data_IF_208023912288
#
_entry.id   IF_208023912288
#
_cell.length_a   1.000
_cell.length_b   1.000
_cell.length_c   1.000
_cell.angle_alpha   90.00
_cell.angle_beta   90.00
_cell.angle_gamma   90.00
#
_symmetry.space_group_name_H-M   'P 1'
#
loop_
_entity.id
_entity.type
_entity.pdbx_description
1 polymer ?
#
# COMPACT_ATOMS: atom_id res chain seq x y z
N UNK A 1 -21.42 25.30 13.29
CA UNK A 1 -21.11 23.93 12.78
C UNK A 1 -20.64 23.90 11.64
N UNK A 2 -21.15 23.98 10.15
CA UNK A 2 -20.01 23.96 9.56
C UNK A 2 -19.12 24.75 8.81
N UNK A 3 -18.74 25.94 9.18
CA UNK A 3 -17.51 26.70 9.08
C UNK A 3 -16.86 26.51 9.39
N UNK A 4 -17.01 25.96 11.27
CA UNK A 4 -16.16 25.15 11.94
C UNK A 4 -15.92 23.92 12.10
N UNK A 5 -16.64 23.06 11.09
CA UNK A 5 -15.77 22.35 10.25
C UNK A 5 -15.47 21.99 9.78
N UNK A 6 -15.32 22.83 8.15
CA UNK A 6 -14.55 23.69 7.39
C UNK A 6 -13.32 24.24 7.76
N UNK A 7 -13.24 24.67 8.77
CA UNK A 7 -11.55 25.62 9.35
C UNK A 7 -10.80 24.13 9.77
N UNK A 8 -11.70 23.58 10.45
CA UNK A 8 -11.06 22.25 10.86
C UNK A 8 -10.47 21.49 9.81
N UNK A 9 -10.93 21.18 8.89
CA UNK A 9 -10.92 20.41 7.89
C UNK A 9 -9.48 20.96 7.01
N UNK A 10 -9.55 22.16 6.88
CA UNK A 10 -8.56 23.05 6.17
C UNK A 10 -7.71 22.96 6.93
N UNK A 11 -7.41 22.96 8.28
CA UNK A 11 -6.22 22.99 9.15
C UNK A 11 -5.30 21.79 9.22
N UNK A 12 -6.67 20.86 8.90
CA UNK A 12 -5.49 19.16 9.06
C UNK A 12 -4.81 19.14 7.82
N UNK A 13 -5.04 19.77 6.26
CA UNK A 13 -5.03 19.67 5.29
C UNK A 13 -3.48 20.73 5.35
N UNK A 14 -3.69 21.68 5.85
CA UNK A 14 -2.50 22.37 6.53
C UNK A 14 -1.12 21.41 7.31
N UNK A 15 -1.56 20.68 7.77
CA UNK A 15 -0.12 20.05 8.68
C UNK A 15 -0.10 18.43 7.83
N UNK A 16 -1.04 18.30 7.07
CA UNK A 16 -0.57 17.34 6.00
C UNK A 16 0.02 17.51 4.88
N UNK A 17 0.07 18.99 4.33
CA UNK A 17 0.95 19.26 3.19
C UNK A 17 1.82 20.63 3.52
N UNK A 18 1.83 21.23 4.35
CA UNK A 18 2.36 22.29 4.90
C UNK A 18 3.26 22.65 5.84
N UNK A 19 3.07 20.93 6.75
CA UNK A 19 3.93 20.93 8.10
C UNK A 19 3.46 21.83 9.13
N UNK A 20 1.97 22.23 8.78
CA UNK A 20 1.11 22.97 9.81
C UNK A 20 1.51 24.57 9.56
N UNK A 21 2.01 25.10 8.32
CA UNK A 21 1.70 26.85 7.84
C UNK A 21 0.27 26.92 7.53
N UNK A 22 -0.07 27.87 8.34
CA UNK A 22 -1.59 28.27 8.60
C UNK A 22 -1.79 29.27 7.44
N UNK A 23 -0.88 30.11 6.56
CA UNK A 23 -1.08 30.89 5.81
C UNK A 23 -1.56 30.43 4.20
N UNK A 24 -1.35 29.07 3.82
CA UNK A 24 -1.63 28.29 3.06
C UNK A 24 -3.53 28.13 3.54
N UNK A 25 -3.66 28.13 4.56
CA UNK A 25 -5.17 27.87 4.58
C UNK A 25 -6.04 28.96 4.05
N UNK A 26 -5.52 30.54 3.97
CA UNK A 26 -6.45 31.42 3.08
C UNK A 26 -6.62 31.01 1.90
N UNK A 27 -6.21 30.88 1.09
CA UNK A 27 -6.16 30.60 -0.44
C UNK A 27 -7.31 28.88 -0.51
N UNK A 28 -7.72 28.34 0.85
CA UNK A 28 -8.47 27.11 0.45
C UNK A 28 -9.94 27.06 0.67
N UNK A 29 -10.03 26.32 0.11
CA UNK A 29 -11.74 26.25 0.47
C UNK A 29 -11.95 24.34 0.43
N UNK A 30 -13.52 23.73 1.48
CA UNK A 30 -13.67 22.54 0.99
C UNK A 30 -14.96 22.61 0.02
N UNK A 31 -14.65 21.96 -1.30
CA UNK A 31 -15.67 21.48 -2.03
C UNK A 31 -16.66 21.25 -2.13
N UNK A 32 -16.40 19.72 -1.03
CA UNK A 32 -17.05 18.47 -0.66
C UNK A 32 -16.27 17.66 0.64
N UNK A 33 -17.62 16.93 0.94
CA UNK A 33 -16.98 15.94 1.85
C UNK A 33 -18.07 14.57 1.91
N UNK A 34 -17.71 13.92 1.33
CA UNK A 34 -18.61 12.48 0.62
C UNK A 34 -18.23 11.38 2.10
N UNK A 35 -19.34 10.85 2.31
CA UNK A 35 -19.19 9.69 3.07
C UNK A 35 -19.01 8.21 1.98
N UNK A 36 -18.16 7.86 2.34
CA UNK A 36 -17.80 6.44 1.20
C UNK A 36 -18.81 5.46 1.77
N UNK A 37 -19.47 5.18 1.56
CA UNK A 37 -20.56 4.02 2.24
C UNK A 37 -20.21 2.75 2.03
N UNK A 38 -19.35 2.49 0.81
CA UNK A 38 -18.77 1.01 0.48
C UNK A 38 -17.78 0.75 0.95
N UNK A 39 -17.37 1.95 1.81
CA UNK A 39 -15.81 1.63 2.10
C UNK A 39 -16.37 0.43 3.91
N UNK A 40 -14.96 -0.30 3.91
CA UNK A 40 -14.98 -1.16 5.24
C UNK A 40 -15.49 -0.12 5.97
N UNK A 41 -14.77 0.91 6.58
CA UNK A 41 -14.24 1.90 7.11
C UNK A 41 -15.60 3.00 7.48
N UNK A 42 -15.92 2.89 5.96
CA UNK A 42 -16.49 3.93 5.64
C UNK A 42 -16.56 5.12 5.66
N UNK A 43 -15.13 5.76 5.13
CA UNK A 43 -14.45 6.83 5.43
C UNK A 43 -15.09 8.19 4.74
N UNK A 44 -14.89 9.43 5.53
CA UNK A 44 -14.86 10.71 5.08
C UNK A 44 -13.70 11.15 4.00
N UNK A 45 -14.09 11.15 2.85
CA UNK A 45 -13.22 11.73 1.57
C UNK A 45 -13.97 13.22 1.30
N UNK A 46 -12.48 13.88 1.37
CA UNK A 46 -12.65 15.58 1.40
C UNK A 46 -12.10 15.52 0.22
N UNK A 47 -12.72 16.61 -0.14
CA UNK A 47 -11.97 17.24 -1.89
C UNK A 47 -11.83 19.28 -1.07
N UNK A 48 -10.37 19.09 -1.24
CA UNK A 48 -10.37 20.86 -0.86
C UNK A 48 -9.29 21.45 -1.83
N UNK A 49 -9.90 22.74 -2.22
CA UNK A 49 -9.62 23.32 -3.67
C UNK A 49 -8.56 24.80 -3.26
N UNK A 50 -7.46 24.69 -3.95
CA UNK A 50 -7.04 25.75 -3.75
C UNK A 50 -7.05 26.86 -4.24
N UNK A 51 -7.56 28.20 -4.11
CA UNK A 51 -8.30 29.25 -5.22
C UNK A 51 -7.44 30.02 -6.31
N UNK A 52 -5.64 29.58 -5.63
CA UNK A 52 -4.78 30.60 -6.10
C UNK A 52 -4.37 30.01 -7.58
N UNK A 53 -4.43 28.27 -7.65
CA UNK A 53 -4.37 27.60 -8.98
C UNK A 53 -5.75 27.04 -9.32
N UNK A 54 -6.65 26.55 -8.76
CA UNK A 54 -7.81 26.07 -8.94
C UNK A 54 -7.84 24.36 -9.03
N UNK A 55 -6.58 23.68 -8.52
CA UNK A 55 -6.32 23.00 -7.87
C UNK A 55 -6.55 22.15 -7.04
N UNK A 56 -7.13 21.04 -7.64
CA UNK A 56 -7.75 19.94 -5.62
C UNK A 56 -7.11 18.90 -5.50
N UNK A 57 -6.91 18.79 -4.39
CA UNK A 57 -6.54 17.38 -3.65
C UNK A 57 -8.00 16.97 -2.93
N UNK A 58 -7.44 15.25 -2.48
CA UNK A 58 -8.28 14.59 -1.49
C UNK A 58 -7.45 13.92 -0.87
N UNK A 59 -8.45 13.81 0.51
CA UNK A 59 -7.60 13.24 1.60
C UNK A 59 -8.75 12.20 1.98
N UNK A 60 -8.44 11.74 3.30
CA UNK A 60 -9.38 10.69 3.51
C UNK A 60 -9.54 10.58 5.14
N UNK A 61 -10.31 10.42 5.72
CA UNK A 61 -10.37 10.77 7.20
C UNK A 61 -11.12 9.00 7.65
N UNK A 62 -10.81 8.45 8.44
CA UNK A 62 -10.23 7.03 8.91
C UNK A 62 -10.86 6.70 10.15
N UNK A 63 -11.17 5.70 10.96
CA UNK A 63 -10.86 5.59 12.51
C UNK A 63 -9.44 4.76 12.13
N UNK A 64 -8.61 4.97 12.64
CA UNK A 64 -7.42 4.25 12.75
C UNK A 64 -7.37 2.78 13.69
N UNK A 65 -6.83 2.17 13.06
CA UNK A 65 -6.49 0.66 13.57
C UNK A 65 -5.11 0.04 13.38
N UNK A 66 -4.43 -1.05 13.79
CA UNK A 66 -3.65 -1.25 13.98
C UNK A 66 -2.55 -1.93 12.73
N UNK A 67 -3.80 -2.58 11.88
CA UNK A 67 -3.00 -2.76 10.49
C UNK A 67 -2.68 -1.83 9.76
N UNK A 68 -3.79 -0.66 9.44
CA UNK A 68 -3.78 0.35 8.46
C UNK A 68 -2.33 1.12 9.35
N UNK A 69 -2.21 1.20 10.25
CA UNK A 69 -0.94 1.99 10.62
C UNK A 69 0.04 1.53 10.28
N UNK A 70 0.23 -0.07 10.35
CA UNK A 70 1.50 -0.31 10.41
C UNK A 70 1.61 -0.22 8.90
N UNK A 71 0.54 -1.04 8.14
CA UNK A 71 0.81 -0.84 6.39
C UNK A 71 0.99 0.35 6.06
N UNK A 72 0.31 1.79 6.24
CA UNK A 72 1.34 2.78 5.73
C UNK A 72 2.38 3.16 6.36
N UNK A 73 2.98 2.73 7.63
CA UNK A 73 4.68 2.68 8.14
C UNK A 73 5.42 2.46 6.93
N UNK A 74 5.04 0.85 6.83
CA UNK A 74 5.72 0.27 6.42
C UNK A 74 5.68 0.40 4.80
N UNK A 75 4.57 0.86 3.92
CA UNK A 75 4.56 1.18 3.03
C UNK A 75 5.35 2.66 2.63
N UNK A 76 5.61 3.35 3.45
CA UNK A 76 6.34 5.26 3.63
C UNK A 76 8.26 4.26 3.33
N UNK A 77 8.05 3.12 4.69
CA UNK A 77 10.23 2.80 4.94
C UNK A 77 10.10 2.26 3.62
N UNK A 78 9.66 1.06 3.34
CA UNK A 78 9.95 0.07 2.82
C UNK A 78 9.29 0.35 0.79
N UNK A 79 8.59 1.04 0.28
CA UNK A 79 7.86 1.56 -0.82
C UNK A 79 9.00 2.57 -1.41
N UNK A 80 9.13 2.75 -2.80
CA UNK A 80 9.99 4.24 -2.97
C UNK A 80 8.81 5.04 -3.82
N UNK A 81 7.41 5.27 -3.45
CA UNK A 81 6.52 5.99 -2.76
C UNK A 81 6.07 6.34 -1.62
N UNK A 82 6.42 7.75 -1.43
CA UNK A 82 5.94 7.98 0.17
C UNK A 82 4.43 8.47 0.33
N UNK A 83 4.11 7.52 1.21
CA UNK A 83 3.08 8.37 1.90
C UNK A 83 2.82 9.37 2.67
N UNK A 84 1.85 10.18 2.81
CA UNK A 84 1.72 11.84 3.52
C UNK A 84 0.36 10.96 3.96
N UNK A 85 0.51 11.17 5.55
CA UNK A 85 -0.85 10.54 6.50
C UNK A 85 -0.29 11.19 7.99
N UNK A 86 -1.41 11.54 9.24
CA UNK A 86 -1.84 11.78 10.14
C UNK A 86 -2.43 10.82 11.04
N UNK A 87 -1.42 10.64 12.08
CA UNK A 87 -2.21 9.81 13.09
C UNK A 87 -2.67 10.65 14.29
N UNK A 88 -3.59 10.89 15.01
CA UNK A 88 -4.19 10.95 16.38
C UNK A 88 -4.96 10.47 16.96
N UNK A 89 -4.92 9.60 18.17
CA UNK A 89 -6.07 9.15 18.55
C UNK A 89 -6.65 7.56 17.56
N UNK A 90 -7.64 7.81 17.63
CA UNK A 90 -8.21 6.74 16.65
C UNK A 90 -8.50 7.35 15.69
N UNK A 91 -8.09 8.42 14.79
CA UNK A 91 -8.49 9.08 13.75
C UNK A 91 -7.46 8.96 13.07
N UNK A 92 -7.32 8.31 11.73
CA UNK A 92 -6.31 8.28 10.68
C UNK A 92 -6.93 9.28 9.66
N UNK A 93 -5.32 9.63 8.78
CA UNK A 93 -6.12 11.56 8.13
C UNK A 93 -5.41 10.83 6.73
N UNK A 94 -5.30 10.42 5.57
CA UNK A 94 -4.38 10.09 4.71
C UNK A 94 -4.78 10.76 3.27
N UNK A 95 -3.15 11.28 2.66
CA UNK A 95 -3.85 11.59 1.37
C UNK A 95 -3.90 11.15 0.30
N UNK A 96 -4.95 11.17 -0.61
CA UNK A 96 -5.29 10.54 -1.82
C UNK A 96 -3.96 9.62 -2.57
N UNK A 97 -3.48 8.88 -2.83
CA UNK A 97 -2.91 8.05 -3.52
C UNK A 97 -3.52 8.15 -4.91
N UNK A 98 -2.77 8.78 -5.68
CA UNK A 98 -2.81 9.17 -7.13
C UNK A 98 -2.67 7.88 -7.85
N UNK A 99 -3.43 7.50 -9.07
CA UNK A 99 -3.39 6.81 -9.94
C UNK A 99 -4.81 5.85 -10.65
N UNK A 100 -4.80 5.15 -11.58
CA UNK A 100 -6.02 4.50 -11.90
C UNK A 100 -6.21 3.39 -11.36
N UNK A 101 -7.81 3.07 -10.40
CA UNK A 101 -7.95 2.34 -10.06
C UNK A 101 -7.83 0.63 -10.81
N UNK A 102 -6.91 -0.44 -10.38
CA UNK A 102 -6.90 -1.55 -10.86
C UNK A 102 -8.24 -1.88 -11.88
N UNK A 103 -8.76 -2.46 -10.99
CA UNK A 103 -10.26 -2.87 -11.75
C UNK A 103 -10.69 -2.02 -13.02
N UNK A 104 -10.94 -0.61 -13.23
CA UNK A 104 -10.99 0.23 -13.97
C UNK A 104 -9.71 0.10 -14.88
N UNK A 105 -8.70 0.46 -14.69
CA UNK A 105 -7.27 -0.21 -15.22
C UNK A 105 -7.63 -1.24 -16.12
N UNK A 106 -7.54 -2.13 -15.81
CA UNK A 106 -7.86 -3.40 -16.38
C UNK A 106 -9.31 -3.68 -17.68
N UNK A 107 -9.93 -2.64 -17.27
CA UNK A 107 -11.46 -2.55 -17.67
C UNK A 107 -11.41 -2.21 -19.08
N UNK A 108 -10.86 -0.84 -18.73
CA UNK A 108 -10.47 0.36 -20.11
C UNK A 108 -9.46 0.29 -20.74
N UNK A 109 -7.91 -0.04 -20.14
CA UNK A 109 -6.75 -0.01 -20.96
C UNK A 109 -6.14 -1.20 -20.97
N UNK A 110 -6.46 -2.13 -20.63
CA UNK A 110 -5.88 -3.63 -20.79
C UNK A 110 -5.15 -4.06 -22.49
N UNK A 111 -6.21 -3.41 -23.27
CA UNK A 111 -6.02 -3.81 -24.76
C UNK A 111 -5.74 -2.19 -25.56
N UNK A 112 -5.47 -1.47 -24.83
CA UNK A 112 -4.64 -0.28 -25.35
C UNK A 112 -4.00 -0.40 -26.21
N UNK A 113 -3.51 -0.01 -27.49
CA UNK A 113 -2.23 -0.70 -28.56
C UNK A 113 -1.57 0.40 -27.77
N UNK A 114 -1.19 1.28 -27.31
CA UNK A 114 -0.20 2.19 -26.34
C UNK A 114 0.10 1.68 -25.09
N UNK A 115 -0.35 0.90 -24.82
CA UNK A 115 0.34 -0.70 -23.75
C UNK A 115 0.93 -1.31 -24.11
N UNK A 116 2.11 -0.96 -22.92
CA UNK A 116 3.24 -1.84 -22.92
C UNK A 116 3.08 -2.97 -21.93
N UNK A 117 3.23 -3.98 -22.34
CA UNK A 117 1.98 -5.31 -21.70
C UNK A 117 3.72 -5.83 -21.06
N UNK A 118 5.03 -5.88 -21.45
CA UNK A 118 5.65 -6.38 -20.83
C UNK A 118 6.04 -5.91 -19.42
N UNK A 119 6.18 -4.46 -19.82
CA UNK A 119 6.54 -3.43 -18.12
C UNK A 119 5.37 -3.56 -17.29
N UNK A 120 4.31 -3.50 -17.57
CA UNK A 120 2.88 -3.59 -16.88
C UNK A 120 3.04 -5.38 -16.01
N UNK A 121 2.98 -5.82 -16.85
CA UNK A 121 3.68 -7.39 -16.57
C UNK A 121 5.25 -7.82 -15.59
N UNK A 122 5.74 -6.80 -15.39
CA UNK A 122 7.03 -6.92 -14.84
C UNK A 122 6.68 -6.21 -13.49
N UNK A 123 6.13 -4.80 -13.88
CA UNK A 123 5.53 -4.62 -11.98
C UNK A 123 4.82 -4.77 -11.21
N UNK A 124 3.74 -6.17 -12.47
CA UNK A 124 3.02 -6.96 -10.98
C UNK A 124 3.81 -7.94 -10.28
N UNK A 125 4.79 -8.79 -11.65
CA UNK A 125 5.61 -9.33 -10.47
C UNK A 125 6.30 -8.49 -9.63
N UNK A 126 6.54 -7.24 -9.61
CA UNK A 126 7.48 -6.97 -8.49
C UNK A 126 6.55 -6.46 -7.00
N UNK A 127 5.11 -5.90 -7.80
CA UNK A 127 4.14 -5.66 -6.54
C UNK A 127 3.79 -6.88 -5.87
N UNK A 128 3.82 -8.30 -6.24
CA UNK A 128 3.30 -8.92 -5.55
C UNK A 128 4.61 -9.77 -4.92
N UNK A 129 5.78 -9.47 -5.33
CA UNK A 129 7.02 -9.61 -3.95
C UNK A 129 6.80 -8.45 -3.14
N UNK A 130 6.49 -7.70 -3.27
CA UNK A 130 6.41 -6.52 -2.47
C UNK A 130 5.46 -6.48 -1.34
N UNK A 131 4.14 -6.99 -1.61
CA UNK A 131 3.18 -7.71 -0.90
C UNK A 131 3.67 -8.58 0.00
N UNK A 132 4.15 -9.71 -0.98
CA UNK A 132 4.45 -10.83 0.03
C UNK A 132 5.28 -11.21 1.18
N UNK A 133 6.70 -10.00 1.13
CA UNK A 133 7.50 -9.88 1.73
C UNK A 133 7.27 -9.30 2.77
N UNK A 134 6.13 -7.68 3.01
CA UNK A 134 5.72 -7.49 3.90
C UNK A 134 4.69 -8.16 4.56
N UNK A 135 3.77 -8.81 4.05
CA UNK A 135 3.08 -10.03 4.48
C UNK A 135 1.54 -8.39 4.28
N UNK A 136 1.45 -8.02 3.17
CA UNK A 136 0.37 -7.44 2.86
C UNK A 136 -0.77 -7.86 2.12
N UNK A 137 -1.73 -8.45 2.44
CA UNK A 137 -3.18 -9.09 2.40
C UNK A 137 -4.00 -8.52 1.53
N UNK A 138 -5.10 -9.46 0.71
CA UNK A 138 -5.85 -8.74 0.26
C UNK A 138 -5.54 -7.53 -1.31
N UNK A 139 -5.18 -7.66 -1.96
CA UNK A 139 -4.57 -6.59 -3.07
C UNK A 139 -5.11 -7.16 -4.13
N UNK A 140 -6.53 -7.30 -4.46
CA UNK A 140 -7.42 -7.63 -5.82
C UNK A 140 -7.43 -6.10 -6.49
N UNK A 141 -7.55 -5.87 -7.09
CA UNK A 141 -7.66 -4.99 -8.08
C UNK A 141 -8.61 -3.45 -7.63
N UNK A 142 -9.34 -3.59 -6.73
CA UNK A 142 -10.30 -2.65 -6.33
C UNK A 142 -9.25 -1.62 -5.28
N UNK A 143 -7.66 -2.61 -4.38
CA UNK A 143 -7.33 -2.29 -3.38
C UNK A 143 -6.12 -1.83 -3.74
N UNK A 144 -5.68 -1.44 -5.45
CA UNK A 144 -4.40 -0.40 -5.83
C UNK A 144 -4.85 0.20 -6.79
N UNK A 145 -3.81 1.33 -7.15
CA UNK A 145 -4.05 1.80 -8.42
C UNK A 145 -2.76 1.32 -9.16
N UNK A 146 -3.08 1.78 -10.72
CA UNK A 146 -1.71 2.31 -11.40
C UNK A 146 -1.66 3.24 -11.83
N UNK A 147 -0.18 3.52 -11.30
CA UNK A 147 0.34 5.19 -11.94
C UNK A 147 1.00 4.66 -13.54
N UNK A 148 0.68 5.27 -14.03
CA UNK A 148 1.02 5.80 -15.56
C UNK A 148 2.18 6.41 -15.92
N UNK A 149 2.81 6.78 -16.34
CA UNK A 149 4.18 8.18 -16.54
C UNK A 149 4.69 8.00 -17.91
N UNK A 150 4.11 8.70 -19.04
CA UNK A 150 4.98 8.90 -20.13
C UNK A 150 6.74 9.31 -20.06
N UNK A 151 7.27 8.51 -20.49
CA UNK A 151 8.44 8.81 -20.75
C UNK A 151 8.79 9.06 -22.14
N UNK A 152 10.39 9.61 -22.27
CA UNK A 152 10.45 10.06 -23.95
C UNK A 152 10.35 8.34 -24.55
N UNK A 153 10.71 7.88 -24.50
CA UNK A 153 10.55 6.51 -25.39
C UNK A 153 9.59 5.68 -24.79
N UNK A 154 9.07 5.09 -24.01
CA UNK A 154 8.51 4.07 -22.99
C UNK A 154 7.64 4.79 -21.70
N UNK A 155 6.46 3.91 -22.03
CA UNK A 155 5.55 4.23 -20.28
C UNK A 155 6.06 3.57 -19.53
N UNK A 156 6.01 4.11 -18.12
CA UNK A 156 6.30 3.47 -16.99
C UNK A 156 4.78 3.06 -16.20
N UNK A 157 5.15 2.08 -15.39
CA UNK A 157 4.06 1.60 -14.45
C UNK A 157 4.18 1.37 -13.66
N UNK A 158 3.40 2.13 -12.38
CA UNK A 158 3.82 1.63 -10.82
C UNK A 158 2.58 1.39 -10.34
N UNK A 159 2.41 -0.01 -9.38
CA UNK A 159 1.34 -0.38 -8.68
C UNK A 159 1.38 0.11 -7.64
N UNK A 160 0.52 0.82 -6.88
CA UNK A 160 0.63 1.16 -5.42
C UNK A 160 -0.91 0.86 -4.73
N UNK A 161 -0.92 0.24 -3.65
CA UNK A 161 -1.50 0.09 -2.60
C UNK A 161 -2.20 0.81 -2.38
N UNK A 162 -3.13 0.97 -2.28
CA UNK A 162 -4.67 2.24 -1.80
C UNK A 162 -5.22 1.59 -0.25
N UNK A 163 -5.45 0.34 0.36
CA UNK A 163 -6.06 -0.33 1.06
C UNK A 163 -4.70 -1.07 2.47
N UNK A 164 -5.20 -0.70 2.90
CA UNK A 164 -3.81 -1.42 4.54
C UNK A 164 -4.59 -1.97 5.51
N UNK A 165 -5.65 -2.61 5.10
CA UNK A 165 -6.28 -3.07 6.40
C UNK A 165 -6.02 -4.55 6.88
N UNK A 166 -5.46 -4.96 5.52
CA UNK A 166 -4.88 -6.51 5.61
C UNK A 166 -3.52 -6.60 5.53
N UNK A 167 -2.79 -5.95 6.74
CA UNK A 167 -1.28 -5.73 6.98
C UNK A 167 -1.31 -6.76 7.81
N UNK A 168 -0.38 -7.87 7.63
CA UNK A 168 -0.29 -8.95 8.61
C UNK A 168 -1.14 -9.31 9.40
N UNK A 169 -2.48 -9.43 9.21
CA UNK A 169 -3.60 -10.29 9.61
C UNK A 169 -3.90 -11.69 8.98
N UNK A 170 -3.73 -12.31 7.89
CA UNK A 170 -4.62 -13.19 7.64
C UNK A 170 -3.65 -14.24 7.63
N UNK A 171 -4.16 -15.89 7.91
CA UNK A 171 -3.46 -16.82 8.41
C UNK A 171 -2.66 -18.06 6.92
N UNK A 172 -3.14 -17.37 5.83
CA UNK A 172 -2.94 -17.82 4.48
C UNK A 172 -1.95 -17.27 3.89
N UNK A 173 -0.82 -17.90 3.50
CA UNK A 173 0.19 -17.21 2.66
C UNK A 173 -0.39 -16.80 1.26
N UNK A 174 -1.16 -17.54 0.85
CA UNK A 174 -1.54 -17.02 -0.94
C UNK A 174 -2.68 -15.22 -0.77
N UNK A 175 -2.74 -14.93 0.81
CA UNK A 175 -3.50 -13.94 0.84
C UNK A 175 -2.41 -12.61 0.50
N UNK A 176 -1.78 -13.13 0.59
CA UNK A 176 -0.30 -12.37 0.61
C UNK A 176 0.49 -12.22 -0.88
N UNK A 177 -0.17 -12.69 -1.62
CA UNK A 177 0.12 -13.01 -3.13
C UNK A 177 -0.95 -12.80 -4.25
N UNK A 178 -0.96 -11.26 -4.70
CA UNK A 178 -1.67 -10.79 -5.19
C UNK A 178 -2.37 -11.35 -6.80
N UNK A 179 -1.37 -12.40 -6.79
CA UNK A 179 -1.73 -13.46 -8.29
C UNK A 179 -2.75 -14.48 -7.91
N UNK A 180 -3.30 -14.63 -6.89
CA UNK A 180 -4.27 -15.00 -6.65
C UNK A 180 -5.76 -14.90 -6.59
N UNK A 181 -5.55 -13.30 -6.62
CA UNK A 181 -7.16 -12.99 -6.79
C UNK A 181 -7.30 -12.91 -7.62
N UNK A 182 -8.61 -13.79 -8.43
CA UNK A 182 -9.47 -13.83 -9.99
C UNK A 182 -9.74 -12.25 -10.83
N UNK A 183 -9.85 -10.85 -9.39
CA UNK A 183 -10.15 -10.04 -9.85
C UNK A 183 -8.82 -9.27 -10.48
N UNK A 184 -7.63 -10.08 -10.23
CA UNK A 184 -6.54 -9.62 -11.06
C UNK A 184 -5.65 -10.43 -12.34
N UNK A 185 -6.82 -11.58 -12.93
CA UNK A 185 -6.52 -12.20 -13.94
C UNK A 185 -6.18 -11.71 -15.42
N UNK A 186 -6.60 -10.39 -15.56
CA UNK A 186 -6.13 -9.51 -16.82
C UNK A 186 -4.50 -9.56 -16.65
N UNK A 187 -3.89 -9.18 -15.47
CA UNK A 187 -2.34 -8.74 -15.03
C UNK A 187 -1.39 -9.98 -15.30
N UNK A 188 -2.52 -11.22 -14.34
CA UNK A 188 -1.97 -12.56 -14.57
C UNK A 188 -1.73 -12.79 -16.13
N UNK A 189 -2.82 -12.77 -16.99
CA UNK A 189 -2.70 -13.57 -18.38
C UNK A 189 -1.37 -12.62 -19.15
N UNK A 190 -0.92 -11.65 -18.70
CA UNK A 190 -0.20 -10.64 -19.10
C UNK A 190 1.29 -11.01 -18.72
N UNK A 191 1.37 -11.62 -17.10
CA UNK A 191 2.33 -12.17 -16.76
C UNK A 191 2.63 -13.57 -17.51
N UNK A 192 1.65 -14.53 -17.41
CA UNK A 192 1.93 -15.32 -18.45
C UNK A 192 2.42 -15.86 -19.40
N UNK A 193 2.03 -14.61 -20.11
CA UNK A 193 1.97 -14.65 -21.81
C UNK A 193 3.54 -14.21 -22.55
N UNK A 194 3.94 -12.92 -21.00
CA UNK A 194 5.39 -12.20 -21.70
C UNK A 194 6.52 -12.18 -20.64
N UNK A 195 6.14 -13.04 -19.60
CA UNK A 195 6.94 -12.87 -18.66
C UNK A 195 8.02 -14.52 -18.47
N UNK A 196 9.05 -14.90 -18.68
CA UNK A 196 9.44 -15.86 -18.63
C UNK A 196 10.31 -16.37 -17.37
N UNK A 197 10.11 -17.69 -16.88
CA UNK A 197 10.63 -17.71 -15.64
C UNK A 197 11.88 -17.79 -14.92
N UNK A 198 12.74 -17.24 -16.27
CA UNK A 198 13.96 -16.32 -15.69
C UNK A 198 14.02 -15.13 -15.68
N UNK A 199 12.89 -14.34 -16.02
CA UNK A 199 12.18 -13.15 -15.85
C UNK A 199 11.69 -12.88 -14.84
N UNK A 200 10.85 -13.55 -14.47
CA UNK A 200 10.18 -13.23 -12.89
C UNK A 200 11.08 -13.73 -11.63
N UNK A 201 12.14 -14.71 -11.70
CA UNK A 201 12.92 -14.55 -11.15
C UNK A 201 14.24 -13.31 -10.98
N UNK A 202 14.43 -12.71 -11.65
CA UNK A 202 15.11 -11.80 -12.08
C UNK A 202 14.75 -10.42 -11.35
N UNK A 203 13.24 -10.23 -11.65
CA UNK A 203 12.36 -9.27 -11.12
C UNK A 203 12.12 -9.14 -9.94
N UNK A 204 11.64 -10.57 -9.45
CA UNK A 204 11.89 -10.88 -7.69
C UNK A 204 12.72 -10.46 -7.04
N UNK A 205 14.18 -10.64 -7.83
CA UNK A 205 15.80 -10.20 -6.84
C UNK A 205 15.75 -9.43 -7.26
N UNK A 206 15.44 -8.33 -8.39
CA UNK A 206 15.41 -6.47 -8.27
C UNK A 206 14.61 -5.92 -7.42
N UNK A 207 13.41 -6.29 -7.24
CA UNK A 207 12.24 -5.85 -6.08
C UNK A 207 12.50 -5.93 -4.79
N UNK A 208 13.60 -7.72 -4.05
CA UNK A 208 13.97 -8.05 -3.39
C UNK A 208 15.21 -6.78 -2.75
N UNK A 209 16.07 -6.49 -3.55
CA UNK A 209 17.18 -5.35 -3.45
C UNK A 209 17.07 -4.43 -3.23
N UNK A 210 15.75 -3.74 -3.84
CA UNK A 210 15.46 -2.86 -3.40
C UNK A 210 14.33 -2.52 -2.35
N UNK A 211 14.24 -3.68 -2.08
CA UNK A 211 13.60 -3.46 -0.22
C UNK A 211 14.18 -3.55 0.61
N UNK A 212 15.70 -4.37 0.20
CA UNK A 212 16.57 -4.43 0.98
C UNK A 212 17.39 -3.21 1.61
N UNK A 213 17.76 -2.74 0.30
CA UNK A 213 18.15 -1.08 0.28
C UNK A 213 17.50 -0.33 1.58
N UNK A 214 16.28 -0.21 1.35
CA UNK A 214 15.81 0.51 2.42
C UNK A 214 15.28 0.02 3.88
N UNK A 215 15.41 -1.84 3.91
CA UNK A 215 15.51 -2.11 5.54
C UNK A 215 16.81 -1.23 6.27
N UNK A 216 17.96 -1.48 5.15
CA UNK A 216 18.97 -0.96 5.85
C UNK A 216 19.13 0.92 5.50
N UNK A 217 18.86 1.27 4.87
CA UNK A 217 18.45 3.17 5.15
C UNK A 217 17.81 3.52 5.95
N UNK A 218 16.64 2.64 6.68
CA UNK A 218 15.80 3.10 7.92
C UNK A 218 15.48 1.96 8.70
N UNK A 219 16.52 1.64 9.27
CA UNK A 219 16.62 0.38 10.02
C UNK A 219 15.96 0.40 11.63
N UNK A 220 16.19 1.81 11.90
CA UNK A 220 16.08 2.19 13.13
C UNK A 220 14.61 2.21 13.15
N UNK A 221 13.73 2.94 12.23
CA UNK A 221 12.48 3.35 12.31
C UNK A 221 11.73 1.51 11.76
N UNK A 222 12.12 0.97 11.28
CA UNK A 222 11.56 0.20 11.01
C UNK A 222 11.56 -0.94 12.22
N UNK A 223 12.92 -1.42 13.33
CA UNK A 223 13.13 -2.13 14.21
C UNK A 223 11.83 -1.37 15.33
N UNK A 224 11.85 0.25 15.44
CA UNK A 224 10.78 0.81 16.00
C UNK A 224 9.53 -0.09 15.74
N UNK A 225 9.16 -0.42 14.51
CA UNK A 225 7.80 -0.49 14.25
C UNK A 225 7.41 -2.39 14.37
N UNK A 226 8.34 -2.66 14.23
CA UNK A 226 8.70 -4.28 14.38
C UNK A 226 8.25 -4.72 15.86
N UNK A 227 9.06 -4.05 16.67
CA UNK A 227 9.19 -3.70 18.25
C UNK A 227 7.59 -3.61 18.64
N UNK A 228 7.02 -2.71 18.18
CA UNK A 228 5.65 -2.04 18.57
C UNK A 228 4.73 -3.45 18.02
N UNK A 229 4.89 -4.07 17.11
CA UNK A 229 3.93 -5.38 16.26
C UNK A 229 4.55 -6.30 17.29
N UNK A 230 5.32 -6.67 17.54
CA UNK A 230 5.83 -7.85 18.21
C UNK A 230 5.13 -7.99 19.87
N UNK A 231 4.61 -6.81 20.52
CA UNK A 231 3.81 -6.51 21.51
C UNK A 231 2.05 -6.50 21.49
N UNK A 232 2.00 -6.30 20.07
CA UNK A 232 0.38 -5.71 19.60
C UNK A 232 -0.23 -7.54 19.55
N UNK A 233 -1.24 -7.65 19.59
CA UNK A 233 -2.22 -8.79 18.65
C UNK A 233 -3.14 -8.28 17.72
N UNK A 234 -1.80 -8.65 16.48
CA UNK A 234 -2.58 -7.95 15.21
C UNK A 234 -3.79 -8.84 14.78
N UNK A 235 -4.03 -10.66 15.00
CA UNK A 235 -4.01 -11.42 14.29
C UNK A 235 -4.67 -12.39 15.49
N UNK A 236 -5.92 -13.38 15.02
CA UNK A 236 -6.03 -14.79 15.87
C UNK A 236 -5.13 -15.35 15.95
N UNK A 237 -4.58 -16.16 16.86
CA UNK A 237 -3.28 -17.13 17.00
C UNK A 237 -3.40 -17.89 16.17
N UNK A 238 -4.37 -18.28 15.76
CA UNK A 238 -4.68 -19.37 14.51
C UNK A 238 -4.17 -18.68 12.93
N UNK A 239 -4.27 -17.94 12.53
CA UNK A 239 -3.84 -17.20 11.37
C UNK A 239 -2.17 -17.04 11.80
N UNK A 240 -1.47 -16.60 12.90
CA UNK A 240 -0.35 -16.80 13.21
C UNK A 240 0.28 -18.01 13.24
N UNK A 241 -0.18 -19.58 13.43
CA UNK A 241 -0.25 -20.50 13.31
C UNK A 241 -0.23 -21.10 12.14
N UNK A 242 -1.30 -20.80 11.40
CA UNK A 242 -0.98 -21.08 9.78
C UNK A 242 0.08 -21.03 9.03
N UNK A 243 -0.04 -19.74 9.64
CA UNK A 243 0.89 -18.52 8.06
C UNK A 243 2.54 -19.20 8.36
N UNK A 244 2.95 -19.07 10.24
CA UNK A 244 4.47 -19.87 10.37
C UNK A 244 4.57 -21.08 9.38
N UNK A 245 4.05 -22.12 9.42
CA UNK A 245 3.62 -23.14 8.77
C UNK A 245 4.04 -22.67 7.41
N UNK A 246 3.19 -22.22 6.60
CA UNK A 246 3.14 -21.74 4.96
C UNK A 246 4.54 -20.81 4.84
N UNK A 247 5.07 -20.08 5.57
CA UNK A 247 6.21 -19.61 5.63
C UNK A 247 7.42 -20.14 5.74
N UNK A 248 7.24 -21.03 6.82
CA UNK A 248 8.56 -22.30 6.52
C UNK A 248 8.51 -22.55 5.85
N UNK A 249 7.70 -23.05 5.41
CA UNK A 249 7.93 -24.19 3.90
C UNK A 249 8.30 -23.47 2.80
N UNK A 250 7.64 -22.13 2.36
CA UNK A 250 8.26 -21.48 1.64
C UNK A 250 9.64 -20.69 1.32
N UNK A 251 10.07 -20.54 2.23
CA UNK A 251 11.48 -19.93 2.94
C UNK A 251 12.33 -20.74 3.25
N UNK A 252 12.27 -21.73 3.42
CA UNK A 252 12.77 -23.52 3.71
C UNK A 252 13.70 -22.61 4.83
N UNK A 253 12.77 -21.73 6.17
CA UNK A 253 13.53 -21.69 7.00
C UNK A 253 12.78 -22.01 8.53
N UNK A 254 13.33 -22.76 9.38
CA UNK A 254 13.02 -23.04 10.60
C UNK A 254 12.36 -21.71 11.55
N UNK A 255 12.67 -20.96 11.35
CA UNK A 255 12.85 -19.64 12.25
C UNK A 255 11.70 -19.67 12.46
N UNK A 256 10.91 -19.45 11.46
CA UNK A 256 9.11 -19.12 11.67
C UNK A 256 8.37 -19.86 12.49
N UNK A 257 8.45 -21.42 12.59
CA UNK A 257 8.29 -21.85 13.12
C UNK A 257 8.06 -21.46 14.93
N UNK A 258 9.22 -20.65 15.24
CA UNK A 258 9.76 -20.35 16.41
C UNK A 258 8.50 -18.97 16.90
N UNK A 259 7.98 -18.44 15.80
CA UNK A 259 7.25 -17.36 15.95
C UNK A 259 5.94 -17.76 16.40
N UNK A 260 5.35 -16.55 17.52
CA UNK A 260 4.07 -16.64 18.26
C UNK A 260 3.34 -15.30 18.15
N UNK A 261 3.29 -14.25 17.63
CA UNK A 261 2.67 -13.31 16.98
C UNK A 261 3.19 -12.50 15.70
N UNK A 262 2.59 -12.07 14.41
CA UNK A 262 2.47 -11.49 13.40
C UNK A 262 4.13 -10.30 12.98
N UNK A 263 3.97 -10.03 14.23
CA UNK A 263 5.75 -8.93 14.19
C UNK A 263 6.77 -9.58 14.06
N UNK A 264 6.95 -10.74 14.65
CA UNK A 264 7.74 -11.93 14.73
C UNK A 264 7.96 -12.61 13.38
N UNK A 265 6.23 -12.81 12.84
CA UNK A 265 6.55 -13.41 11.38
C UNK A 265 7.07 -12.41 10.51
N UNK A 266 6.81 -11.16 10.49
CA UNK A 266 7.07 -10.21 9.50
C UNK A 266 8.98 -10.01 9.60
N UNK A 267 9.09 -9.71 11.03
CA UNK A 267 10.69 -9.77 11.51
C UNK A 267 11.20 -10.65 10.63
N UNK A 268 11.27 -11.78 10.84
CA UNK A 268 11.69 -12.97 9.77
C UNK A 268 11.61 -13.26 8.74
N UNK A 269 10.33 -12.86 7.79
CA UNK A 269 10.12 -12.42 6.67
C UNK A 269 11.20 -11.43 5.40
N UNK A 270 10.98 -10.08 6.62
CA UNK A 270 12.34 -9.32 5.84
C UNK A 270 13.95 -9.49 5.99
N UNK A 271 13.73 -10.46 7.01
CA UNK A 271 15.26 -10.81 7.01
C UNK A 271 15.39 -11.71 5.71
N UNK A 272 13.95 -12.42 4.87
CA UNK A 272 14.61 -13.48 3.73
C UNK A 272 15.32 -12.39 2.53
N UNK A 273 15.07 -11.05 2.85
CA UNK A 273 14.94 -10.03 1.41
C UNK A 273 16.72 -9.82 1.04
N UNK A 274 17.61 -10.80 2.21
CA UNK A 274 18.98 -10.18 1.67
C UNK A 274 19.84 -11.49 0.91
#
# INVERSE_FOLDING_TARGET
DRVEIHQSVKRIYAILKAGGDSSVMEHLYVDRIDLCIYGNTQPFRIRIVNRINDNFDYFYIKNADASRVYGLELEHLLSPNRISYLVHKNTLIEEHIAGIPGDKFMRLYINDQNLNPIRLAKEFVKFNERCFVRLLGDMHSSNFVIDVTPDFEETHYRIRAIDFDQQSYEGKKSIYLPQYFKENNALIELGMKYITPESMRQYQKEERALIAFRLKSSQHEIDAILQAMEQDVIAPSENVFSLRRELARHYKNQKFMTCTNMGQLLRVSLEQVH
#
